data_IF_437376507634
#
_entry.id   IF_437376507634
#
_cell.length_a   1.000
_cell.length_b   1.000
_cell.length_c   1.000
_cell.angle_alpha   90.00
_cell.angle_beta   90.00
_cell.angle_gamma   90.00
#
_symmetry.space_group_name_H-M   'P 1'
#
loop_
_entity.id
_entity.type
_entity.pdbx_description
1 polymer ?
#
# COMPACT_ATOMS: atom_id res chain seq x y z
N UNK A 1 -15.89 -4.97 16.59
CA UNK A 1 -15.43 -5.58 16.90
C UNK A 1 -13.49 -5.60 16.60
N UNK A 2 -12.93 -4.69 17.50
CA UNK A 2 -11.57 -4.31 17.03
C UNK A 2 -10.70 -5.29 16.53
N UNK A 3 -9.51 -4.86 15.52
CA UNK A 3 -8.90 -6.09 15.21
C UNK A 3 -7.80 -5.72 16.04
N UNK A 4 -7.03 -6.97 16.37
CA UNK A 4 -5.90 -6.88 17.22
C UNK A 4 -5.13 -5.81 15.90
N UNK A 5 -3.82 -5.08 16.99
CA UNK A 5 -2.84 -4.35 16.36
C UNK A 5 -2.03 -4.70 14.82
N UNK A 6 -1.46 -5.95 15.25
CA UNK A 6 -0.83 -6.58 14.25
C UNK A 6 -1.81 -7.57 12.77
N UNK A 7 -2.69 -7.35 13.05
CA UNK A 7 -3.82 -7.82 11.93
C UNK A 7 -4.05 -6.41 10.42
N UNK A 8 -3.75 -4.69 11.01
CA UNK A 8 -3.65 -3.95 10.23
C UNK A 8 -2.02 -3.92 9.78
N UNK A 9 -1.20 -4.48 10.12
CA UNK A 9 -0.11 -4.73 9.51
C UNK A 9 -0.16 -5.68 8.57
N UNK A 10 -0.58 -6.89 8.70
CA UNK A 10 -1.09 -8.22 7.74
C UNK A 10 -1.93 -7.51 6.68
N UNK A 11 -2.92 -6.71 6.62
CA UNK A 11 -3.75 -6.23 5.96
C UNK A 11 -2.66 -5.71 4.64
N UNK A 12 -1.72 -4.63 5.02
CA UNK A 12 -1.18 -4.17 4.64
C UNK A 12 0.22 -4.49 3.52
N UNK A 13 0.08 -6.05 4.50
CA UNK A 13 1.29 -7.30 3.87
C UNK A 13 0.64 -7.63 2.69
N UNK A 14 -0.58 -8.35 2.82
CA UNK A 14 -1.38 -8.99 1.83
C UNK A 14 -1.51 -8.19 0.37
N UNK A 15 -1.99 -6.64 0.96
CA UNK A 15 -1.88 -5.73 -0.52
C UNK A 15 -0.52 -5.75 -1.18
N UNK A 16 0.56 -5.37 -0.53
CA UNK A 16 1.48 -4.77 -1.04
C UNK A 16 1.97 -6.24 -1.52
N UNK A 17 2.06 -7.28 -1.12
CA UNK A 17 2.39 -8.92 -1.54
C UNK A 17 1.41 -9.07 -3.09
N UNK A 18 0.34 -8.52 -2.85
CA UNK A 18 0.01 -8.40 -4.18
C UNK A 18 0.02 -7.53 -5.33
N UNK A 19 0.28 -6.07 -5.09
CA UNK A 19 0.92 -5.27 -6.26
C UNK A 19 2.71 -5.72 -6.55
N UNK A 20 3.29 -6.67 -5.41
CA UNK A 20 4.16 -6.62 -5.89
C UNK A 20 4.54 -7.70 -6.64
N UNK A 21 3.52 -9.05 -6.59
CA UNK A 21 3.48 -9.66 -7.24
C UNK A 21 2.85 -9.42 -9.01
N UNK A 22 1.63 -8.92 -8.83
CA UNK A 22 1.30 -8.56 -9.96
C UNK A 22 1.94 -7.59 -11.18
N UNK A 23 2.84 -6.90 -10.74
CA UNK A 23 3.95 -5.84 -11.55
C UNK A 23 5.32 -6.47 -11.63
N UNK A 24 5.47 -7.63 -11.63
CA UNK A 24 6.60 -8.08 -11.91
C UNK A 24 6.43 -8.45 -13.64
N UNK A 25 7.79 -7.84 -13.83
CA UNK A 25 7.66 -8.13 -15.88
C UNK A 25 6.55 -7.66 -16.28
N UNK A 26 5.80 -6.43 -15.55
CA UNK A 26 5.08 -5.49 -16.08
C UNK A 26 5.86 -4.45 -16.53
N UNK A 27 5.04 -3.72 -17.94
CA UNK A 27 5.68 -2.27 -18.28
C UNK A 27 4.64 -1.33 -18.13
N UNK A 28 5.16 -0.42 -17.54
CA UNK A 28 4.12 0.86 -17.48
C UNK A 28 3.17 1.10 -18.21
N UNK A 29 3.19 0.95 -19.88
CA UNK A 29 2.52 0.51 -21.14
C UNK A 29 1.23 -0.34 -21.06
N UNK A 30 1.82 -1.46 -20.39
CA UNK A 30 1.01 -2.58 -20.35
C UNK A 30 -0.24 -2.55 -19.05
N UNK A 31 0.86 -1.75 -18.01
CA UNK A 31 -0.18 -1.29 -16.84
C UNK A 31 -1.09 -0.46 -17.38
N UNK A 32 -1.22 0.27 -17.88
CA UNK A 32 -1.73 1.32 -18.34
C UNK A 32 -2.87 1.05 -19.33
N UNK A 33 -2.56 0.28 -19.93
CA UNK A 33 -3.60 -0.34 -20.80
C UNK A 33 -4.59 -1.53 -20.20
N UNK A 34 -4.16 -2.18 -19.15
CA UNK A 34 -4.90 -3.10 -18.33
C UNK A 34 -5.87 -2.49 -17.46
N UNK A 35 -7.13 -2.29 -17.82
CA UNK A 35 -8.37 -1.37 -16.69
C UNK A 35 -8.84 -2.33 -15.42
N UNK A 36 -8.66 -3.54 -15.66
CA UNK A 36 -8.76 -4.48 -15.10
C UNK A 36 -7.35 -4.37 -13.52
N UNK A 37 -6.66 -4.75 -14.23
CA UNK A 37 -5.43 -4.22 -13.35
C UNK A 37 -5.27 -3.23 -12.18
N UNK A 38 -5.47 -1.93 -13.30
CA UNK A 38 -5.25 -0.27 -13.05
C UNK A 38 -6.68 -0.31 -11.78
N UNK A 39 -7.93 -0.69 -11.94
CA UNK A 39 -8.26 -0.60 -10.97
C UNK A 39 -8.18 -1.82 -9.53
N UNK A 40 -7.59 -2.82 -9.74
CA UNK A 40 -7.24 -3.32 -8.97
C UNK A 40 -6.10 -2.88 -7.75
N UNK A 41 -5.18 -2.64 -8.44
CA UNK A 41 -4.29 -1.15 -7.46
C UNK A 41 -4.25 -0.23 -7.07
N UNK A 42 -5.66 0.40 -7.44
CA UNK A 42 -6.37 1.42 -6.89
C UNK A 42 -6.92 0.91 -5.79
N UNK A 43 -7.55 -0.05 -5.41
CA UNK A 43 -8.00 -0.94 -4.55
C UNK A 43 -7.01 -1.05 -3.31
N UNK A 44 -6.05 -1.90 -4.05
CA UNK A 44 -4.94 -2.00 -3.19
C UNK A 44 -4.43 -1.15 -1.98
N UNK A 45 -4.04 -0.28 -2.95
CA UNK A 45 -3.74 1.04 -1.94
C UNK A 45 -4.53 2.00 -1.55
N UNK A 46 -5.88 1.74 -1.89
CA UNK A 46 -6.81 2.29 -0.66
C UNK A 46 -6.78 1.94 0.55
N UNK A 47 -6.65 0.00 0.48
CA UNK A 47 -7.05 -0.75 1.61
C UNK A 47 -5.46 -0.29 2.28
N UNK A 48 -4.51 -0.18 1.77
CA UNK A 48 -3.07 0.05 2.15
C UNK A 48 -2.82 1.32 3.25
N UNK A 49 -3.73 2.32 2.71
CA UNK A 49 -4.11 3.58 3.21
C UNK A 49 -5.17 3.51 4.65
N UNK A 50 -5.84 2.71 4.62
CA UNK A 50 -6.90 2.96 5.26
C UNK A 50 -6.55 2.01 6.73
N UNK A 51 -5.57 0.70 5.89
CA UNK A 51 -5.23 0.10 7.05
C UNK A 51 -4.10 0.96 8.33
N UNK A 52 -3.52 1.46 7.32
CA UNK A 52 -2.07 2.42 7.72
C UNK A 52 -2.66 3.57 8.94
N UNK A 53 -3.52 3.85 8.59
CA UNK A 53 -4.48 4.79 9.74
C UNK A 53 -5.02 4.28 10.80
N UNK A 54 -4.86 2.91 10.87
CA UNK A 54 -5.42 2.11 12.07
C UNK A 54 -4.51 1.59 12.81
N UNK A 55 -3.15 1.67 12.31
CA UNK A 55 -2.06 1.31 12.83
C UNK A 55 -1.87 1.62 14.26
N UNK A 56 -0.91 1.20 15.42
CA UNK A 56 -1.57 1.81 16.56
C UNK A 56 -0.47 3.31 16.83
N UNK A 57 -0.34 3.78 17.37
CA UNK A 57 0.37 5.51 17.48
C UNK A 57 1.82 4.39 18.22
N UNK A 58 1.73 3.61 18.94
CA UNK A 58 3.28 2.91 19.78
C UNK A 58 3.43 2.11 18.61
N UNK A 59 3.40 1.96 17.26
CA UNK A 59 3.94 0.87 16.45
C UNK A 59 4.81 1.80 15.80
N UNK A 60 3.96 3.20 14.84
CA UNK A 60 4.20 3.75 14.15
C UNK A 60 5.40 4.72 14.89
N UNK A 61 5.36 4.73 16.22
CA UNK A 61 6.83 5.74 16.92
C UNK A 61 7.86 4.80 16.71
N UNK A 62 7.69 3.52 17.43
CA UNK A 62 8.64 2.64 17.15
C UNK A 62 9.11 2.01 15.79
N UNK A 63 8.50 2.16 14.97
CA UNK A 63 9.29 1.93 13.31
C UNK A 63 8.95 3.38 12.15
N UNK A 64 9.70 4.64 12.89
CA UNK A 64 9.69 6.12 11.83
C UNK A 64 9.86 5.78 10.26
N UNK A 65 10.53 4.88 10.39
CA UNK A 65 11.05 5.12 8.79
C UNK A 65 10.01 4.56 7.48
N UNK A 66 9.02 4.01 8.37
CA UNK A 66 7.71 3.61 7.16
C UNK A 66 7.26 4.97 6.91
N UNK A 67 6.90 5.05 5.92
CA UNK A 67 6.31 6.64 5.22
C UNK A 67 4.41 6.21 5.54
N UNK A 68 4.19 6.01 7.48
CA UNK A 68 2.78 5.98 7.52
C UNK A 68 1.93 7.14 7.04
N UNK A 69 2.32 8.44 7.36
CA UNK A 69 1.23 9.53 6.66
C UNK A 69 1.47 9.77 5.19
N UNK A 70 2.43 9.23 4.78
CA UNK A 70 2.40 8.85 3.00
C UNK A 70 1.32 7.49 2.61
N UNK A 71 1.21 6.45 3.24
CA UNK A 71 0.51 5.37 3.17
C UNK A 71 -0.57 5.99 3.17
N UNK A 72 -1.00 6.72 4.90
CA UNK A 72 -2.47 7.32 5.05
C UNK A 72 -3.10 7.80 4.02
N UNK A 73 -2.21 8.74 3.15
CA UNK A 73 -2.89 9.77 2.39
C UNK A 73 -3.08 9.68 1.13
N UNK A 74 -2.91 7.96 0.96
CA UNK A 74 -2.75 7.43 -0.62
C UNK A 74 -3.91 7.77 -1.28
N UNK A 75 -4.96 7.44 -0.86
CA UNK A 75 -6.01 7.68 -1.32
C UNK A 75 -6.41 9.09 -2.36
N UNK A 76 -6.19 10.30 -1.33
CA UNK A 76 -6.52 11.27 -1.81
C UNK A 76 -5.36 12.37 -2.78
N UNK A 77 -3.88 11.36 -2.82
CA UNK A 77 -3.19 11.84 -3.53
C UNK A 77 -3.46 11.23 -5.50
N UNK A 78 -4.04 9.80 -5.25
CA UNK A 78 -4.04 8.69 -6.02
C UNK A 78 -5.46 9.51 -6.68
N UNK A 79 -6.51 10.23 -6.06
CA UNK A 79 -8.03 10.14 -6.37
C UNK A 79 -8.35 11.50 -6.67
N UNK A 80 -8.82 12.12 -7.56
CA UNK A 80 -9.04 13.54 -8.03
C UNK A 80 -10.39 13.88 -8.40
N UNK A 81 -11.42 14.07 -7.53
CA UNK A 81 -12.60 13.67 -7.32
C UNK A 81 -13.37 13.72 -8.92
N UNK A 82 -13.44 14.47 -10.18
CA UNK A 82 -13.70 14.78 -11.46
C UNK A 82 -12.65 14.45 -12.43
N UNK A 83 -11.78 14.22 -12.02
CA UNK A 83 -10.48 14.58 -12.99
C UNK A 83 -9.95 12.65 -12.80
N UNK A 84 -10.82 11.77 -12.01
CA UNK A 84 -10.50 10.72 -12.15
C UNK A 84 -9.79 9.74 -10.80
N UNK A 85 -8.39 9.28 -11.01
CA UNK A 85 -7.53 8.53 -10.75
C UNK A 85 -5.90 8.92 -11.74
N UNK A 86 -5.07 8.88 -11.11
CA UNK A 86 -3.79 9.41 -11.18
C UNK A 86 -3.04 7.83 -11.68
N UNK A 87 -3.69 7.37 -12.74
CA UNK A 87 -2.73 6.10 -12.90
C UNK A 87 -1.33 5.63 -13.11
N UNK A 88 -0.77 6.76 -13.58
CA UNK A 88 0.42 6.90 -13.68
C UNK A 88 1.09 7.18 -12.48
N UNK A 89 0.56 8.26 -11.59
CA UNK A 89 0.96 7.68 -9.98
C UNK A 89 1.10 6.39 -9.10
N UNK A 90 0.16 5.62 -9.57
CA UNK A 90 -0.41 4.35 -9.60
C UNK A 90 0.91 3.52 -9.50
N UNK A 91 1.27 3.80 -10.54
CA UNK A 91 2.25 2.56 -11.30
C UNK A 91 3.54 2.95 -10.61
N UNK A 92 3.86 4.35 -10.47
CA UNK A 92 5.07 4.72 -9.63
C UNK A 92 5.02 4.29 -8.72
N UNK A 93 4.02 4.45 -7.57
CA UNK A 93 3.91 4.25 -6.10
C UNK A 93 4.22 2.93 -6.31
N UNK A 94 3.44 1.71 -7.27
CA UNK A 94 3.78 0.33 -7.03
C UNK A 94 4.84 -0.48 -7.58
N UNK A 95 5.93 0.77 -8.18
CA UNK A 95 7.47 -0.06 -8.54
C UNK A 95 8.27 0.50 -7.74
N UNK A 96 7.89 1.57 -7.16
CA UNK A 96 9.28 2.69 -6.35
C UNK A 96 9.19 3.12 -5.12
N UNK A 97 7.49 2.24 -4.55
CA UNK A 97 7.38 2.79 -2.97
C UNK A 97 6.59 0.95 -2.65
N UNK A 98 6.08 0.54 -3.21
CA UNK A 98 5.47 -0.57 -2.74
C UNK A 98 6.74 -1.82 -2.17
N UNK A 99 7.72 -2.48 -2.90
CA UNK A 99 8.12 -3.59 -2.61
C UNK A 99 9.07 -2.95 -1.22
N UNK A 100 9.65 -1.49 -1.40
CA UNK A 100 9.87 -1.28 -0.08
C UNK A 100 9.42 -1.13 1.40
N UNK A 101 8.15 -0.80 1.07
CA UNK A 101 7.18 -1.21 2.20
C UNK A 101 6.97 -2.31 2.58
N UNK A 102 6.48 -3.48 1.57
CA UNK A 102 6.33 -4.73 1.87
C UNK A 102 7.65 -5.06 2.99
N UNK A 103 8.73 -5.17 2.54
CA UNK A 103 9.58 -5.38 2.89
C UNK A 103 10.05 -4.80 4.58
N UNK A 104 9.58 -3.65 4.53
CA UNK A 104 9.49 -3.30 6.09
C UNK A 104 8.66 -3.60 7.32
N UNK A 105 7.40 -3.76 6.53
CA UNK A 105 6.18 -4.47 6.95
C UNK A 105 6.57 -5.64 7.41
N UNK A 106 7.02 -6.23 6.74
CA UNK A 106 7.77 -7.94 7.27
C UNK A 106 8.23 -8.28 8.13
N UNK A 107 9.35 -7.21 8.35
CA UNK A 107 10.41 -6.77 9.26
C UNK A 107 9.55 -6.58 10.56
N UNK A 108 8.52 -5.72 10.67
CA UNK A 108 8.09 -5.32 11.75
C UNK A 108 7.26 -6.58 12.04
N UNK A 109 6.34 -7.37 11.14
CA UNK A 109 6.08 -8.68 11.74
C UNK A 109 6.54 -9.40 12.44
N UNK A 110 7.90 -9.73 12.15
CA UNK A 110 9.03 -10.43 12.35
C UNK A 110 9.28 -9.96 14.07
N UNK A 111 9.43 -8.61 14.54
CA UNK A 111 10.23 -8.37 15.82
C UNK A 111 8.71 -8.00 16.29
N UNK A 112 7.75 -8.15 16.40
CA UNK A 112 6.69 -8.23 16.57
C UNK A 112 5.61 -9.66 16.72
N UNK A 113 5.98 -10.61 16.66
CA UNK A 113 5.75 -11.72 17.09
C UNK A 113 5.02 -12.29 16.10
N UNK A 114 4.36 -11.45 15.17
CA UNK A 114 3.11 -11.90 14.20
C UNK A 114 3.80 -12.16 13.00
#
# INVERSE_FOLDING_TARGET
MSLSPLEYLRHILDETAYIVSKSQGLTKAQFLSDDTLKRAFVRSLEIVGEASKKVAVDTKEKYPKVEWRLMAGMRDRLIHDYFGVDYELVWDVARNKIPGLKEEIEEILRREGG
#
